data_IF_600073318707
#
_entry.id   IF_600073318707
#
_cell.length_a   1.000
_cell.length_b   1.000
_cell.length_c   1.000
_cell.angle_alpha   90.00
_cell.angle_beta   90.00
_cell.angle_gamma   90.00
#
_symmetry.space_group_name_H-M   'P 1'
#
loop_
_entity.id
_entity.type
_entity.pdbx_description
1 polymer ?
#
# COMPACT_ATOMS: atom_id res chain seq x y z
N UNK A 1 38.81 27.65 66.63
CA UNK A 1 39.44 26.81 64.71
C UNK A 1 38.73 26.48 64.47
N UNK A 2 37.33 26.21 64.27
CA UNK A 2 37.41 24.49 63.30
C UNK A 2 37.27 24.96 61.89
N UNK A 3 37.90 24.40 61.00
CA UNK A 3 37.96 23.98 60.17
C UNK A 3 36.99 23.29 59.24
N UNK A 4 36.54 23.38 58.21
CA UNK A 4 35.13 23.40 57.42
C UNK A 4 36.34 22.61 56.69
N UNK A 5 35.73 20.96 56.57
CA UNK A 5 36.65 20.28 55.31
C UNK A 5 35.08 20.34 54.03
N UNK A 6 35.60 20.74 52.55
CA UNK A 6 34.83 21.08 51.76
C UNK A 6 34.78 19.92 50.84
N UNK A 7 34.13 19.50 50.43
CA UNK A 7 34.02 18.06 49.98
C UNK A 7 33.35 18.14 48.38
N UNK A 8 34.05 18.23 47.62
CA UNK A 8 34.05 18.51 46.42
C UNK A 8 33.14 17.13 45.50
N UNK A 9 31.94 17.14 45.36
CA UNK A 9 31.41 15.67 44.85
C UNK A 9 31.48 16.24 42.61
N UNK A 10 32.80 15.19 42.93
CA UNK A 10 33.24 15.24 41.42
C UNK A 10 31.77 14.29 40.58
N UNK A 11 30.72 15.36 39.71
CA UNK A 11 29.64 14.42 38.68
C UNK A 11 30.54 14.43 37.39
N UNK A 12 30.67 12.54 37.52
CA UNK A 12 31.13 11.58 36.59
C UNK A 12 30.14 12.31 35.78
N UNK A 13 30.02 12.58 34.63
CA UNK A 13 28.94 12.67 33.43
C UNK A 13 29.67 11.28 32.69
N UNK A 14 28.50 10.43 32.92
CA UNK A 14 28.82 8.81 32.18
C UNK A 14 28.14 9.13 30.86
N UNK A 15 28.84 9.54 29.87
CA UNK A 15 28.50 9.75 28.24
C UNK A 15 28.25 8.28 28.27
N UNK A 16 26.46 7.95 28.31
CA UNK A 16 26.53 6.36 27.36
C UNK A 16 26.45 7.01 25.76
N UNK A 17 27.86 6.30 25.43
CA UNK A 17 27.43 6.35 23.72
C UNK A 17 26.41 5.35 23.43
N UNK A 18 25.71 5.53 22.68
CA UNK A 18 24.51 4.73 22.17
C UNK A 18 25.36 3.67 21.19
N UNK A 19 25.22 2.21 21.55
CA UNK A 19 25.88 1.25 20.62
C UNK A 19 24.57 1.06 19.76
N UNK A 20 25.22 1.61 18.40
CA UNK A 20 24.24 1.17 17.41
C UNK A 20 23.54 -0.74 17.63
N UNK A 21 21.90 -0.20 17.51
CA UNK A 21 21.67 -1.54 17.54
C UNK A 21 21.51 -2.18 15.82
N UNK A 22 21.66 -3.47 15.93
CA UNK A 22 21.59 -3.99 14.63
C UNK A 22 19.64 -4.94 14.81
N UNK A 23 18.71 -4.79 14.34
CA UNK A 23 17.64 -5.65 14.58
C UNK A 23 17.37 -6.59 13.30
N UNK A 24 16.95 -7.54 13.67
CA UNK A 24 16.60 -8.79 13.10
C UNK A 24 15.67 -9.51 13.25
N UNK A 25 14.68 -9.98 12.11
CA UNK A 25 13.36 -10.50 11.30
C UNK A 25 13.40 -11.53 10.82
N UNK A 26 12.91 -12.08 11.39
CA UNK A 26 12.93 -13.83 9.61
C UNK A 26 12.09 -14.74 9.61
N UNK A 27 11.23 -15.08 8.46
CA UNK A 27 10.44 -16.25 8.51
C UNK A 27 11.40 -17.11 7.27
N UNK A 28 10.55 -17.84 7.19
CA UNK A 28 11.50 -19.50 6.04
C UNK A 28 11.77 -18.84 5.15
N UNK A 29 11.27 -17.61 3.96
CA UNK A 29 11.53 -16.99 3.08
C UNK A 29 12.28 -15.75 3.27
N UNK A 30 11.79 -14.83 4.06
CA UNK A 30 11.94 -13.32 4.02
C UNK A 30 12.90 -13.52 5.82
N UNK A 31 13.99 -12.49 5.42
CA UNK A 31 14.68 -11.99 6.90
C UNK A 31 14.65 -10.38 5.98
N UNK A 32 14.46 -9.33 7.33
CA UNK A 32 14.22 -8.23 7.55
C UNK A 32 15.59 -8.01 8.37
N UNK A 33 16.33 -6.83 8.40
CA UNK A 33 17.24 -6.16 8.93
C UNK A 33 17.23 -4.56 8.94
N UNK A 34 17.18 -3.84 10.17
CA UNK A 34 17.34 -2.75 10.37
C UNK A 34 18.65 -2.40 11.06
N UNK A 35 19.31 -1.09 10.59
CA UNK A 35 20.58 -0.86 11.36
C UNK A 35 20.25 1.04 11.75
N UNK A 36 20.14 0.92 12.99
CA UNK A 36 19.25 2.36 13.54
C UNK A 36 20.48 3.52 13.13
N UNK A 37 22.00 2.93 13.21
CA UNK A 37 22.66 4.19 12.94
C UNK A 37 22.93 4.55 11.37
N UNK A 38 22.58 4.18 10.83
CA UNK A 38 22.52 4.35 9.14
C UNK A 38 20.80 4.46 8.59
N UNK A 39 19.97 4.20 9.29
CA UNK A 39 18.59 4.11 9.26
C UNK A 39 18.33 3.13 7.81
N UNK A 40 19.12 2.36 8.05
CA UNK A 40 19.18 1.33 6.92
C UNK A 40 18.15 -0.25 6.87
N UNK A 41 17.26 -0.15 5.66
CA UNK A 41 16.79 -1.89 5.87
C UNK A 41 17.53 -2.61 5.01
N UNK A 42 17.66 -3.90 5.16
CA UNK A 42 17.61 -4.51 4.27
C UNK A 42 16.25 -6.22 4.06
N UNK A 43 16.15 -6.14 2.93
CA UNK A 43 15.07 -7.19 2.60
C UNK A 43 16.17 -8.27 1.68
N UNK A 44 15.83 -9.37 2.67
CA UNK A 44 17.08 -10.64 2.19
C UNK A 44 15.88 -11.81 1.59
N UNK A 45 15.75 -12.63 0.66
CA UNK A 45 15.56 -13.68 0.28
C UNK A 45 16.48 -15.04 1.35
N UNK A 46 15.92 -15.40 2.25
CA UNK A 46 16.59 -16.63 3.15
C UNK A 46 17.72 -17.68 2.20
N UNK A 47 16.60 -17.97 1.24
CA UNK A 47 17.39 -18.79 0.13
C UNK A 47 18.50 -18.23 -1.14
N UNK A 48 18.53 -16.79 -1.64
CA UNK A 48 19.20 -16.72 -2.39
C UNK A 48 20.09 -15.72 -1.71
N UNK A 49 21.17 -14.95 -2.33
CA UNK A 49 22.36 -14.46 -1.50
C UNK A 49 22.67 -12.97 -2.32
N UNK A 50 21.27 -12.58 -3.03
CA UNK A 50 20.99 -11.13 -3.11
C UNK A 50 20.24 -10.93 -2.71
N UNK A 51 20.79 -9.75 -0.93
CA UNK A 51 19.37 -8.51 -0.53
C UNK A 51 19.31 -7.35 -1.37
N UNK A 52 17.89 -7.29 -1.24
CA UNK A 52 17.03 -6.07 -1.75
C UNK A 52 17.26 -4.89 -0.74
N UNK A 53 18.05 -4.03 -1.07
CA UNK A 53 18.52 -3.27 -0.17
C UNK A 53 18.37 -1.78 -0.65
N UNK A 54 17.52 -0.63 -0.50
CA UNK A 54 16.85 0.63 -0.30
C UNK A 54 18.18 1.45 -0.47
N UNK A 55 18.17 2.64 -1.16
CA UNK A 55 18.72 3.30 -0.73
C UNK A 55 18.94 4.59 0.32
N UNK A 56 17.37 4.59 0.81
CA UNK A 56 16.98 4.80 1.81
C UNK A 56 15.32 4.36 1.59
N UNK A 57 15.07 4.50 3.34
CA UNK A 57 13.84 4.15 3.71
C UNK A 57 12.78 4.44 2.67
N UNK A 58 12.70 5.94 3.13
CA UNK A 58 11.57 7.11 1.90
C UNK A 58 12.23 8.01 2.21
N UNK A 59 11.35 9.11 0.70
CA UNK A 59 11.71 10.55 1.13
C UNK A 59 10.43 11.83 0.55
N UNK A 60 10.12 12.82 1.18
CA UNK A 60 9.28 13.64 1.17
C UNK A 60 9.77 14.82 -0.03
N UNK A 61 8.95 14.91 -1.04
CA UNK A 61 8.79 15.94 -2.11
C UNK A 61 8.45 16.92 -1.57
N UNK A 62 8.75 18.40 -1.40
CA UNK A 62 7.87 19.45 -1.63
C UNK A 62 7.34 19.75 -2.68
N UNK A 63 6.13 20.78 -3.16
CA UNK A 63 6.13 21.49 -3.84
C UNK A 63 6.75 22.30 -4.50
N UNK A 64 7.88 22.69 -3.88
CA UNK A 64 9.50 23.56 -4.84
C UNK A 64 10.21 22.55 -5.24
N UNK A 65 10.08 21.52 -5.22
CA UNK A 65 11.22 20.11 -5.55
C UNK A 65 11.89 19.97 -4.28
N UNK A 66 12.05 20.65 -3.28
CA UNK A 66 12.98 20.44 -2.25
C UNK A 66 12.69 18.67 -1.53
N UNK A 67 13.53 18.53 -1.06
CA UNK A 67 13.72 16.74 -0.54
C UNK A 67 13.67 16.82 0.55
N UNK A 68 13.00 15.97 1.89
CA UNK A 68 13.12 15.62 2.51
C UNK A 68 13.66 14.28 2.77
N UNK A 69 14.92 13.54 2.95
CA UNK A 69 15.32 12.31 2.91
C UNK A 69 15.54 11.55 4.56
N UNK A 70 15.44 10.34 4.30
CA UNK A 70 15.20 9.53 5.34
C UNK A 70 16.46 10.01 6.78
N UNK A 71 17.26 10.81 6.28
CA UNK A 71 18.75 10.54 6.50
C UNK A 71 18.60 11.92 7.42
N UNK A 72 17.20 13.11 7.34
CA UNK A 72 17.45 14.33 7.68
C UNK A 72 16.16 14.58 8.98
N UNK A 73 15.73 13.10 9.34
CA UNK A 73 14.88 12.36 10.24
C UNK A 73 15.49 12.37 11.49
N UNK A 74 15.09 12.33 12.83
CA UNK A 74 16.15 11.69 13.90
C UNK A 74 14.87 10.49 14.30
N UNK A 75 15.43 9.36 14.86
CA UNK A 75 15.28 8.10 15.24
C UNK A 75 14.93 8.57 16.78
N UNK A 76 13.47 8.59 17.07
CA UNK A 76 12.80 8.80 18.51
C UNK A 76 12.99 7.28 19.19
N UNK A 77 12.40 6.49 18.52
CA UNK A 77 11.72 5.05 19.75
C UNK A 77 12.36 3.94 18.45
N UNK A 78 12.75 3.26 18.61
CA UNK A 78 12.83 1.71 18.19
C UNK A 78 11.95 0.37 19.19
N UNK A 79 10.92 -0.21 18.45
CA UNK A 79 10.65 -1.24 19.58
C UNK A 79 10.17 -2.62 18.31
N UNK A 80 10.85 -3.55 19.33
CA UNK A 80 11.04 -4.60 18.63
C UNK A 80 9.79 -5.40 19.13
N UNK A 81 9.09 -5.69 18.12
CA UNK A 81 7.52 -6.78 18.71
C UNK A 81 7.88 -8.65 18.38
N UNK A 82 6.70 -9.19 18.64
CA UNK A 82 6.95 -10.76 18.16
C UNK A 82 7.25 -10.57 16.42
N UNK A 83 6.35 -10.67 16.02
CA UNK A 83 6.90 -10.38 14.32
C UNK A 83 6.85 -9.25 13.52
N UNK A 84 7.40 -8.00 14.57
CA UNK A 84 7.22 -6.95 13.88
C UNK A 84 8.94 -5.51 14.93
N UNK A 85 9.30 -4.79 13.82
CA UNK A 85 9.44 -4.06 14.01
C UNK A 85 9.29 -2.30 13.85
N UNK A 86 8.77 -1.57 14.97
CA UNK A 86 8.16 -0.20 14.71
C UNK A 86 9.62 0.74 14.73
N UNK A 87 9.62 1.72 13.86
CA UNK A 87 10.63 2.64 14.22
C UNK A 87 10.36 4.34 13.99
N UNK A 88 9.98 4.74 15.31
CA UNK A 88 9.51 5.91 14.86
C UNK A 88 10.39 7.19 14.50
N UNK A 89 10.30 8.03 13.46
CA UNK A 89 11.24 8.98 13.34
C UNK A 89 10.50 10.68 12.89
N UNK A 90 11.36 11.82 13.59
CA UNK A 90 10.68 12.99 13.53
C UNK A 90 11.54 13.86 12.92
N UNK A 91 10.94 15.16 12.64
CA UNK A 91 11.40 16.34 12.15
C UNK A 91 10.25 17.34 12.10
N UNK A 92 11.00 18.74 12.64
CA UNK A 92 10.75 19.69 12.88
C UNK A 92 8.90 19.51 12.45
N UNK A 93 9.16 19.35 10.98
CA UNK A 93 7.40 19.50 9.54
C UNK A 93 7.03 18.46 9.77
N UNK A 94 7.20 17.40 10.44
CA UNK A 94 6.93 15.54 9.87
C UNK A 94 7.37 14.72 10.81
N UNK A 95 6.78 13.22 11.68
CA UNK A 95 6.89 12.71 11.97
C UNK A 95 6.51 11.33 11.14
N UNK A 96 7.18 10.47 10.90
CA UNK A 96 7.03 9.38 10.28
C UNK A 96 7.78 7.79 11.19
N UNK A 97 5.92 7.25 11.23
CA UNK A 97 5.91 5.76 11.68
C UNK A 97 6.32 4.88 11.05
N UNK A 98 7.78 3.98 10.64
CA UNK A 98 7.98 2.75 9.72
C UNK A 98 7.47 1.70 10.99
N UNK A 99 6.88 0.34 10.13
CA UNK A 99 6.76 -0.41 10.91
C UNK A 99 7.13 -1.97 9.67
N UNK A 100 8.24 -2.73 10.24
CA UNK A 100 8.39 -3.76 9.57
C UNK A 100 7.83 -5.14 10.12
N UNK A 101 6.96 -5.19 9.05
CA UNK A 101 6.42 -6.88 9.44
C UNK A 101 6.91 -8.27 9.28
N UNK A 102 6.74 -9.35 9.79
CA UNK A 102 6.90 -10.42 8.86
C UNK A 102 5.30 -10.84 8.96
N UNK A 103 4.67 -11.59 7.74
CA UNK A 103 3.57 -11.67 7.70
C UNK A 103 3.10 -13.00 7.21
N UNK A 104 2.43 -13.86 7.63
CA UNK A 104 1.45 -15.34 7.01
C UNK A 104 2.85 -15.88 7.17
N UNK A 105 3.96 -16.14 8.03
CA UNK A 105 5.14 -17.11 7.49
C UNK A 105 6.26 -16.96 6.60
N UNK A 106 5.49 -16.18 5.81
CA UNK A 106 6.43 -16.30 4.05
C UNK A 106 6.31 -14.94 3.66
N UNK A 107 5.91 -13.97 3.88
CA UNK A 107 5.85 -12.29 3.29
C UNK A 107 6.09 -11.41 4.42
N UNK A 108 6.88 -10.38 3.93
CA UNK A 108 7.09 -9.42 4.64
C UNK A 108 6.36 -7.90 4.26
N UNK A 109 6.11 -7.21 5.19
CA UNK A 109 5.46 -5.73 4.57
C UNK A 109 6.12 -4.55 5.52
N UNK A 110 6.30 -3.33 4.63
CA UNK A 110 6.77 -2.24 5.37
C UNK A 110 5.63 -1.22 5.30
N UNK A 111 5.32 -0.59 6.68
CA UNK A 111 4.26 -0.20 6.21
C UNK A 111 4.66 1.37 6.98
N UNK A 112 4.17 2.42 6.01
CA UNK A 112 4.65 4.08 6.47
C UNK A 112 3.37 4.72 6.88
N UNK A 113 3.58 5.22 7.50
CA UNK A 113 2.57 6.32 8.44
C UNK A 113 3.34 7.74 8.30
N UNK A 114 2.89 8.83 7.98
CA UNK A 114 3.67 9.96 7.92
C UNK A 114 2.63 11.32 8.31
N UNK A 115 2.56 12.04 9.65
CA UNK A 115 1.67 13.21 9.86
C UNK A 115 3.01 14.41 9.90
N UNK A 116 1.98 15.67 9.62
CA UNK A 116 2.26 16.74 9.92
C UNK A 116 2.34 17.48 11.34
N UNK A 117 3.42 18.52 11.87
CA UNK A 117 3.47 18.22 13.12
C UNK A 117 2.89 19.81 13.27
N UNK A 118 2.26 19.95 14.33
CA UNK A 118 2.01 21.41 14.69
C UNK A 118 0.90 21.94 13.71
N UNK A 119 0.60 21.99 12.17
CA UNK A 119 -0.24 22.34 11.36
C UNK A 119 -0.02 21.68 10.26
N UNK A 120 -0.93 21.54 9.04
CA UNK A 120 -1.14 21.10 7.58
C UNK A 120 0.46 21.48 6.89
N UNK A 121 0.82 20.47 6.45
CA UNK A 121 1.73 20.76 5.63
C UNK A 121 1.55 19.84 3.62
N UNK A 122 1.94 20.96 3.16
CA UNK A 122 2.03 20.32 1.66
C UNK A 122 3.20 19.42 1.27
N UNK A 123 2.82 18.43 0.94
CA UNK A 123 3.83 17.61 0.55
C UNK A 123 3.61 17.02 -1.40
N UNK A 124 3.78 16.94 -2.07
CA UNK A 124 3.75 16.55 -3.64
C UNK A 124 3.69 15.35 -3.95
N UNK A 125 4.83 14.83 -3.30
CA UNK A 125 4.96 13.53 -3.58
C UNK A 125 6.16 13.05 -2.18
N UNK A 126 5.42 11.59 -1.88
CA UNK A 126 6.35 10.62 -1.31
C UNK A 126 6.29 9.22 -1.96
N UNK A 127 7.95 9.24 -1.33
CA UNK A 127 8.99 7.65 -2.33
C UNK A 127 8.63 6.94 -0.88
N UNK A 128 9.00 5.87 -1.69
CA UNK A 128 9.24 4.57 -0.19
C UNK A 128 10.09 3.83 -1.17
N UNK A 129 10.68 3.19 -0.25
CA UNK A 129 11.68 1.81 -0.37
C UNK A 129 12.72 1.93 -1.86
N UNK A 130 13.18 2.64 -2.28
CA UNK A 130 14.13 3.64 -3.65
C UNK A 130 15.25 2.71 -3.68
N UNK A 131 15.37 1.71 -4.58
CA UNK A 131 16.17 0.41 -4.09
C UNK A 131 17.49 1.36 -5.05
N UNK A 132 18.78 1.07 -4.35
CA UNK A 132 20.38 0.39 -5.06
C UNK A 132 20.39 0.00 -6.23
N UNK A 133 20.54 0.09 -6.96
CA UNK A 133 21.18 -0.77 -8.28
C UNK A 133 21.39 -2.32 -8.60
N UNK A 134 20.30 -2.99 -8.63
CA UNK A 134 20.36 -4.60 -8.73
C UNK A 134 21.46 -5.63 -9.14
N UNK A 135 21.40 -6.77 -8.93
CA UNK A 135 21.96 -7.82 -9.99
C UNK A 135 21.84 -8.16 -11.19
N UNK A 136 20.20 -8.18 -11.27
CA UNK A 136 19.15 -7.78 -12.40
C UNK A 136 18.64 -6.72 -12.55
N UNK A 137 18.69 -6.17 -13.68
CA UNK A 137 17.54 -4.95 -13.88
C UNK A 137 15.85 -5.28 -13.86
N UNK A 138 15.22 -4.53 -12.44
CA UNK A 138 13.84 -4.79 -12.18
C UNK A 138 13.30 -4.74 -13.27
N UNK A 139 12.15 -4.88 -13.19
CA UNK A 139 10.89 -4.34 -14.24
C UNK A 139 9.40 -4.41 -13.44
N UNK A 140 8.70 -3.73 -14.08
CA UNK A 140 6.91 -3.75 -13.50
C UNK A 140 6.37 -4.96 -14.69
N UNK A 141 5.69 -5.80 -13.42
CA UNK A 141 5.06 -7.02 -14.34
C UNK A 141 3.49 -6.59 -14.83
N UNK A 142 3.28 -5.18 -15.38
CA UNK A 142 1.96 -4.92 -15.78
C UNK A 142 2.04 -3.49 -16.04
N UNK A 143 0.84 -3.19 -16.73
CA UNK A 143 0.59 -1.64 -17.47
C UNK A 143 0.16 -0.71 -16.53
N UNK A 144 -0.49 -0.69 -15.91
CA UNK A 144 -1.68 -0.01 -14.67
C UNK A 144 -0.51 0.23 -13.41
N UNK A 145 -1.03 1.49 -12.82
CA UNK A 145 -0.53 1.51 -11.67
C UNK A 145 -0.44 0.41 -10.11
N UNK A 146 0.46 0.57 -9.16
CA UNK A 146 -0.06 -0.45 -8.23
C UNK A 146 0.83 -1.68 -8.66
N UNK A 147 1.18 -2.05 -10.17
CA UNK A 147 1.59 -3.14 -11.12
C UNK A 147 2.83 -4.14 -10.05
N UNK A 148 2.94 -4.91 -9.17
CA UNK A 148 4.20 -5.84 -9.15
C UNK A 148 5.49 -5.12 -9.42
N UNK A 149 6.33 -4.77 -8.35
CA UNK A 149 7.64 -4.50 -9.19
C UNK A 149 8.40 -6.25 -8.89
N UNK A 150 9.41 -6.24 -10.33
CA UNK A 150 10.15 -7.82 -9.81
C UNK A 150 11.44 -7.52 -9.87
N UNK A 151 12.09 -7.75 -9.17
CA UNK A 151 13.76 -7.44 -8.69
C UNK A 151 14.29 -8.54 -7.99
N UNK A 152 15.18 -9.02 -8.74
CA UNK A 152 15.63 -10.86 -8.52
C UNK A 152 15.30 -11.88 -8.26
N UNK A 153 15.21 -11.99 -6.93
CA UNK A 153 14.02 -13.48 -6.26
C UNK A 153 12.83 -12.68 -5.77
N UNK A 154 12.48 -11.28 -5.86
CA UNK A 154 11.80 -10.69 -5.31
C UNK A 154 10.73 -10.32 -6.19
N UNK A 155 9.53 -10.09 -5.72
CA UNK A 155 8.05 -9.54 -6.12
C UNK A 155 7.29 -8.08 -4.87
N UNK A 156 7.68 -6.89 -5.50
CA UNK A 156 7.40 -6.01 -4.21
C UNK A 156 6.28 -4.77 -5.39
N UNK A 157 4.77 -5.14 -4.28
CA UNK A 157 3.81 -4.94 -3.88
C UNK A 157 3.66 -3.30 -3.43
N UNK A 158 2.96 -2.32 -4.12
CA UNK A 158 2.23 -1.36 -2.84
C UNK A 158 0.32 -1.83 -2.44
N UNK A 159 -0.06 -1.62 -1.46
CA UNK A 159 -1.16 -1.63 -0.75
C UNK A 159 -2.56 -1.17 -1.82
N UNK A 160 -1.88 -0.07 -2.01
CA UNK A 160 -3.21 1.25 -2.76
C UNK A 160 -2.61 1.74 -4.16
N UNK A 161 -4.02 1.15 -5.16
CA UNK A 161 -4.27 1.63 -6.65
C UNK A 161 -3.50 2.67 -7.17
N UNK A 162 -3.32 3.53 -5.96
CA UNK A 162 -2.80 5.44 -5.85
C UNK A 162 -1.44 5.22 -6.05
N UNK A 163 -0.91 4.25 -6.09
CA UNK A 163 0.71 4.40 -5.84
C UNK A 163 1.26 3.68 -7.09
N UNK A 164 2.41 4.63 -7.65
CA UNK A 164 3.00 4.14 -9.06
C UNK A 164 4.02 3.64 -8.62
N UNK A 165 4.48 2.59 -9.38
CA UNK A 165 5.54 2.01 -9.52
C UNK A 165 6.05 1.74 -10.53
N UNK A 166 7.25 2.07 -10.79
CA UNK A 166 7.91 1.68 -12.23
C UNK A 166 9.51 1.31 -11.48
N UNK A 167 10.49 0.78 -12.89
CA UNK A 167 11.85 0.35 -12.64
C UNK A 167 12.23 1.10 -14.30
N UNK A 168 13.63 1.50 -13.42
CA UNK A 168 14.36 2.28 -14.43
C UNK A 168 15.85 1.85 -14.39
N UNK A 169 16.40 2.02 -15.04
CA UNK A 169 18.43 1.69 -14.75
C UNK A 169 18.51 0.52 -13.67
N UNK A 170 18.23 0.08 -13.36
CA UNK A 170 18.63 -0.80 -12.37
C UNK A 170 17.74 -0.33 -11.12
N UNK A 171 17.03 0.27 -10.74
CA UNK A 171 16.42 1.24 -9.25
C UNK A 171 15.18 1.05 -9.69
N UNK A 172 14.46 0.53 -8.52
CA UNK A 172 12.79 0.54 -8.51
C UNK A 172 12.59 1.78 -7.64
N UNK A 173 11.03 2.57 -7.99
CA UNK A 173 10.68 3.41 -7.32
C UNK A 173 9.19 3.00 -6.82
N UNK A 174 8.67 3.21 -5.62
CA UNK A 174 7.12 3.40 -5.17
C UNK A 174 7.10 4.46 -4.88
N UNK A 175 6.29 5.19 -5.58
CA UNK A 175 5.43 6.79 -4.87
C UNK A 175 4.31 6.97 -5.16
N UNK A 176 3.52 8.08 -4.21
CA UNK A 176 2.15 8.69 -4.80
C UNK A 176 2.64 10.23 -4.51
N UNK A 177 1.64 10.65 -5.19
CA UNK A 177 1.40 11.93 -5.58
C UNK A 177 0.20 12.45 -4.22
N UNK A 178 0.59 13.14 -3.81
CA UNK A 178 -0.51 13.74 -3.07
C UNK A 178 -1.23 15.25 -3.53
N UNK A 179 -3.06 15.32 -3.20
CA UNK A 179 -3.20 16.64 -3.61
C UNK A 179 -4.04 17.41 -2.74
N UNK A 180 -3.75 16.70 -1.61
CA UNK A 180 -4.11 17.38 -0.64
C UNK A 180 -2.98 17.55 0.43
N UNK A 181 -2.72 18.35 1.47
CA UNK A 181 -2.28 18.49 2.42
C UNK A 181 -2.21 17.60 3.51
N UNK A 182 -0.90 17.02 4.04
CA UNK A 182 -0.73 16.37 4.87
C UNK A 182 -1.35 17.26 6.83
N UNK A 183 -2.39 16.11 7.29
CA UNK A 183 -3.00 16.94 8.60
C UNK A 183 -1.65 16.36 9.77
N UNK A 184 -2.09 16.89 11.16
CA UNK A 184 -1.30 16.20 12.49
C UNK A 184 -2.27 15.42 12.66
N UNK A 185 -3.65 15.58 12.32
CA UNK A 185 -5.07 14.42 13.03
C UNK A 185 -5.39 13.58 12.36
N UNK A 186 -4.59 13.81 10.79
CA UNK A 186 -5.20 12.53 9.68
C UNK A 186 -3.79 12.28 9.14
N UNK A 187 -2.77 11.32 9.35
CA UNK A 187 -1.96 10.79 8.49
C UNK A 187 -2.38 10.20 7.63
N UNK A 188 -1.35 10.00 6.30
CA UNK A 188 -1.67 9.28 5.22
C UNK A 188 -0.57 7.73 5.76
N UNK A 189 -1.44 6.79 5.51
CA UNK A 189 -0.65 5.25 5.64
C UNK A 189 -0.32 4.69 4.57
N UNK A 190 0.80 4.10 4.05
CA UNK A 190 0.97 3.58 2.76
C UNK A 190 1.89 1.74 3.22
N UNK A 191 1.34 0.69 2.87
CA UNK A 191 2.43 -0.62 2.83
C UNK A 191 2.79 -0.71 1.60
N UNK A 192 4.04 -1.38 1.97
CA UNK A 192 5.00 -2.31 0.88
C UNK A 192 4.89 -3.92 1.10
N UNK A 193 4.57 -4.59 -0.20
CA UNK A 193 4.62 -5.53 0.39
C UNK A 193 6.08 -6.06 0.17
N UNK A 194 6.00 -7.24 0.36
CA UNK A 194 7.77 -8.80 -0.03
C UNK A 194 7.38 -9.77 -0.68
N UNK A 195 7.49 -10.17 -1.54
CA UNK A 195 7.20 -11.95 -1.61
C UNK A 195 8.59 -12.56 -2.37
N UNK A 196 8.94 -13.58 -2.01
CA UNK A 196 9.79 -14.28 -3.13
C UNK A 196 9.53 -14.92 -4.10
N UNK A 197 9.91 -15.76 -5.10
CA UNK A 197 9.36 -16.81 -5.60
C UNK A 197 10.86 -17.12 -5.97
N UNK A 198 10.66 -18.73 -6.05
CA UNK A 198 12.06 -19.65 -5.90
C UNK A 198 12.39 -19.64 -7.16
N UNK A 199 12.02 -19.43 -8.44
CA UNK A 199 12.28 -19.21 -9.93
C UNK A 199 11.58 -18.43 -10.83
N UNK A 200 12.14 -17.60 -11.64
CA UNK A 200 11.78 -16.76 -12.47
C UNK A 200 9.82 -17.19 -13.69
N UNK A 201 10.31 -18.71 -13.76
CA UNK A 201 9.15 -19.43 -14.00
C UNK A 201 7.36 -19.13 -12.97
N UNK A 202 8.23 -18.97 -11.57
CA UNK A 202 6.68 -19.36 -11.43
C UNK A 202 6.51 -18.08 -10.59
N UNK A 203 7.17 -16.90 -11.06
CA UNK A 203 6.32 -15.48 -10.85
C UNK A 203 5.19 -15.54 -10.38
N UNK A 204 4.48 -15.49 -11.53
CA UNK A 204 2.69 -15.33 -11.53
C UNK A 204 2.01 -16.22 -10.44
N UNK A 205 2.57 -17.16 -10.02
CA UNK A 205 1.96 -18.48 -8.76
C UNK A 205 2.24 -17.69 -7.66
N UNK A 206 3.34 -17.33 -7.66
CA UNK A 206 3.93 -16.96 -6.17
C UNK A 206 2.99 -15.60 -5.73
N UNK A 207 2.98 -14.47 -6.86
CA UNK A 207 2.05 -13.41 -6.26
C UNK A 207 0.11 -13.52 -6.29
N UNK A 208 0.00 -14.51 -6.78
CA UNK A 208 -1.47 -15.23 -7.27
C UNK A 208 -1.45 -15.87 -5.49
N UNK A 209 -0.22 -16.35 -5.48
CA UNK A 209 -1.07 -17.11 -3.34
C UNK A 209 -0.44 -16.12 -2.84
N UNK A 210 0.22 -15.42 -3.09
CA UNK A 210 0.26 -13.84 -1.74
C UNK A 210 -0.92 -13.10 -1.92
N UNK A 211 -1.55 -12.99 -2.73
CA UNK A 211 -2.90 -12.23 -2.98
C UNK A 211 -4.47 -12.57 -2.83
N UNK A 212 -3.90 -14.14 -2.59
CA UNK A 212 -4.77 -15.20 -2.27
C UNK A 212 -4.64 -15.05 -0.85
N UNK A 213 -3.77 -14.94 -0.17
CA UNK A 213 -2.78 -14.96 1.37
C UNK A 213 -3.52 -13.58 2.16
N UNK A 214 -3.48 -12.71 1.37
CA UNK A 214 -3.66 -10.83 1.84
C UNK A 214 -4.99 -10.61 1.83
N UNK A 215 -5.51 -10.83 0.47
CA UNK A 215 -7.07 -10.55 0.40
C UNK A 215 -7.81 -10.66 1.34
N UNK A 216 -8.55 -9.42 1.52
CA UNK A 216 -9.97 -9.99 2.49
C UNK A 216 -11.25 -10.49 2.02
N UNK A 217 -11.28 -10.83 1.28
CA UNK A 217 -12.61 -11.48 0.60
C UNK A 217 -11.85 -12.83 -0.13
N UNK A 218 -12.09 -14.23 -0.38
CA UNK A 218 -11.72 -15.54 -1.14
C UNK A 218 -12.38 -14.88 -2.52
N UNK A 219 -11.45 -15.17 -3.76
CA UNK A 219 -12.19 -15.27 -4.84
C UNK A 219 -13.49 -16.16 -5.55
N UNK A 220 -14.01 -15.76 -6.10
CA UNK A 220 -15.75 -16.37 -6.22
C UNK A 220 -15.48 -15.99 -7.65
N UNK A 221 -15.74 -16.48 -8.47
CA UNK A 221 -16.53 -15.77 -9.84
C UNK A 221 -17.61 -14.95 -9.32
N UNK A 222 -17.96 -14.12 -10.45
CA UNK A 222 -19.07 -13.08 -10.05
C UNK A 222 -19.44 -12.83 -11.28
N UNK A 223 -21.40 -13.65 -11.71
CA UNK A 223 -21.86 -13.66 -12.84
C UNK A 223 -22.42 -12.05 -12.85
N UNK A 224 -22.64 -11.42 -13.54
CA UNK A 224 -23.79 -10.08 -13.37
C UNK A 224 -24.07 -9.68 -14.80
N UNK A 225 -25.26 -9.23 -14.81
CA UNK A 225 -25.94 -8.45 -16.01
C UNK A 225 -25.17 -7.34 -16.27
N UNK A 226 -25.09 -6.52 -17.74
CA UNK A 226 -24.66 -5.32 -17.71
C UNK A 226 -25.36 -4.91 -18.45
N UNK A 227 -26.28 -3.51 -18.17
CA UNK A 227 -27.48 -2.55 -19.37
C UNK A 227 -26.61 -2.52 -20.37
N UNK A 228 -25.11 -1.68 -20.22
CA UNK A 228 -24.42 -1.25 -21.16
C UNK A 228 -24.21 -2.20 -22.31
N UNK A 229 -24.43 -3.24 -21.64
CA UNK A 229 -23.91 -4.51 -23.32
C UNK A 229 -25.53 -4.81 -23.61
N UNK A 230 -26.72 -4.41 -23.48
CA UNK A 230 -27.58 -4.76 -24.05
C UNK A 230 -28.71 -3.60 -23.99
N UNK A 231 -29.55 -2.75 -23.42
CA UNK A 231 -30.45 -1.58 -23.47
C UNK A 231 -29.62 -0.91 -23.17
N UNK A 232 -28.79 -0.68 -22.48
CA UNK A 232 -28.02 1.08 -22.11
C UNK A 232 -27.18 1.23 -23.21
N UNK A 233 -26.86 0.75 -24.12
CA UNK A 233 -25.68 1.25 -25.13
C UNK A 233 -26.15 2.87 -26.03
N UNK A 234 -25.85 3.58 -25.16
CA UNK A 234 -25.40 5.28 -25.80
C UNK A 234 -27.54 5.35 -25.97
N UNK A 235 -28.24 4.57 -25.24
CA UNK A 235 -29.57 4.65 -25.47
C UNK A 235 -30.24 4.88 -24.26
N UNK A 236 -31.05 5.87 -23.68
CA UNK A 236 -32.22 6.00 -23.13
C UNK A 236 -32.65 4.86 -22.47
N UNK A 237 -33.16 4.62 -21.21
CA UNK A 237 -33.70 3.06 -21.19
C UNK A 237 -34.54 3.46 -19.62
N UNK A 238 -35.49 2.71 -19.69
CA UNK A 238 -36.47 2.70 -18.53
C UNK A 238 -36.28 1.83 -17.50
N UNK A 239 -37.26 1.58 -16.21
CA UNK A 239 -37.22 0.92 -15.39
C UNK A 239 -38.21 -0.07 -15.55
N UNK A 240 -39.20 -0.28 -16.94
CA UNK A 240 -40.04 -1.23 -17.13
C UNK A 240 -38.91 -1.72 -18.36
N UNK A 241 -38.32 -1.10 -18.67
CA UNK A 241 -36.79 -2.14 -19.51
C UNK A 241 -36.37 -2.87 -18.67
N UNK A 242 -35.59 -2.37 -17.70
CA UNK A 242 -34.69 -3.37 -16.47
C UNK A 242 -36.02 -4.31 -15.58
N UNK A 243 -36.66 -3.80 -15.88
CA UNK A 243 -37.74 -5.43 -14.87
C UNK A 243 -38.11 -6.35 -16.27
N UNK A 244 -38.10 -6.11 -17.40
CA UNK A 244 -38.21 -6.71 -18.55
C UNK A 244 -37.26 -7.56 -18.77
N UNK A 245 -35.90 -7.38 -18.68
CA UNK A 245 -34.81 -7.70 -18.52
C UNK A 245 -34.83 -9.24 -17.60
N UNK A 246 -35.12 -8.11 -16.42
CA UNK A 246 -34.83 -9.25 -15.36
C UNK A 246 -35.55 -10.85 -15.49
N UNK A 247 -37.13 -10.40 -15.87
CA UNK A 247 -38.22 -11.60 -16.49
C UNK A 247 -37.15 -11.99 -17.54
N UNK A 248 -36.93 -12.12 -18.17
CA UNK A 248 -35.98 -12.81 -19.39
C UNK A 248 -34.66 -13.64 -18.81
N UNK A 249 -33.79 -13.05 -18.60
CA UNK A 249 -32.77 -13.50 -17.29
C UNK A 249 -33.49 -14.69 -16.81
N UNK A 250 -34.38 -14.22 -15.50
CA UNK A 250 -34.80 -15.41 -14.54
C UNK A 250 -35.22 -16.53 -15.30
N UNK A 251 -36.20 -16.41 -16.55
CA UNK A 251 -36.86 -17.28 -17.55
C UNK A 251 -35.78 -17.96 -18.07
N UNK A 252 -34.55 -17.57 -18.64
CA UNK A 252 -34.17 -18.34 -20.05
C UNK A 252 -32.56 -18.88 -18.86
N UNK A 253 -32.05 -18.29 -18.40
CA UNK A 253 -30.35 -18.49 -17.48
C UNK A 253 -30.93 -19.23 -15.99
N UNK A 254 -31.67 -18.14 -15.08
CA UNK A 254 -31.62 -18.69 -13.64
C UNK A 254 -32.78 -19.92 -13.50
N UNK A 255 -33.58 -19.63 -13.65
CA UNK A 255 -34.99 -20.72 -13.99
C UNK A 255 -34.34 -21.98 -15.02
N UNK A 256 -34.11 -21.16 -16.26
CA UNK A 256 -34.72 -22.44 -17.34
C UNK A 256 -33.34 -23.26 -17.25
N UNK A 257 -31.87 -22.61 -16.98
CA UNK A 257 -30.60 -23.16 -17.05
C UNK A 257 -30.24 -23.86 -15.48
N UNK A 258 -30.51 -23.05 -14.59
CA UNK A 258 -30.02 -22.91 -13.58
C UNK A 258 -28.91 -22.11 -12.80
N UNK A 259 -28.54 -21.09 -13.76
CA UNK A 259 -27.49 -20.58 -13.90
C UNK A 259 -27.74 -19.46 -12.54
N UNK A 260 -26.63 -19.56 -11.37
CA UNK A 260 -26.53 -18.60 -10.16
C UNK A 260 -25.99 -16.92 -11.25
N UNK A 261 -26.83 -16.08 -10.90
CA UNK A 261 -26.61 -14.65 -11.08
C UNK A 261 -26.07 -14.12 -9.89
N UNK A 262 -25.58 -13.06 -10.14
CA UNK A 262 -25.11 -12.64 -8.27
C UNK A 262 -25.68 -11.31 -8.41
N UNK A 263 -25.69 -10.40 -9.19
CA UNK A 263 -25.73 -8.70 -10.27
C UNK A 263 -27.05 -8.76 -11.46
N UNK A 264 -27.44 -7.95 -11.37
CA UNK A 264 -28.29 -6.88 -12.46
C UNK A 264 -27.40 -5.13 -11.62
N UNK A 265 -26.29 -5.15 -12.65
CA UNK A 265 -25.47 -3.67 -12.97
C UNK A 265 -26.15 -2.56 -13.69
N UNK A 266 -26.50 -1.68 -13.66
CA UNK A 266 -26.82 -0.64 -13.98
C UNK A 266 -26.53 0.23 -14.54
N UNK A 267 -25.53 0.25 -15.98
CA UNK A 267 -24.70 1.26 -16.32
C UNK A 267 -25.34 2.79 -16.83
N UNK A 268 -25.09 3.32 -18.02
CA UNK A 268 -25.29 4.66 -17.82
C UNK A 268 -26.96 4.90 -18.54
N UNK A 269 -27.59 5.31 -18.20
CA UNK A 269 -28.96 6.02 -18.72
C UNK A 269 -29.95 6.07 -18.10
N UNK A 270 -29.85 5.70 -16.21
CA UNK A 270 -30.68 5.35 -15.44
C UNK A 270 -30.89 7.19 -14.47
N UNK A 271 -29.81 7.68 -14.83
CA UNK A 271 -29.66 8.92 -13.99
C UNK A 271 -29.88 10.18 -14.60
N UNK A 272 -29.79 11.51 -14.73
CA UNK A 272 -29.81 12.41 -15.20
C UNK A 272 -28.08 13.19 -15.41
N UNK A 273 -28.37 12.99 -16.52
CA UNK A 273 -26.78 13.89 -16.93
C UNK A 273 -25.84 15.23 -16.02
N UNK A 274 -26.42 15.43 -14.84
CA UNK A 274 -26.17 16.63 -14.30
C UNK A 274 -25.09 16.22 -13.46
N UNK A 275 -24.16 14.76 -13.12
CA UNK A 275 -22.71 14.33 -12.66
C UNK A 275 -23.62 14.31 -11.00
N UNK A 276 -24.84 14.61 -10.58
CA UNK A 276 -24.90 14.66 -9.67
C UNK A 276 -26.08 13.26 -8.95
N UNK A 277 -26.10 12.21 -9.89
CA UNK A 277 -26.53 10.88 -9.60
C UNK A 277 -28.05 11.08 -9.06
N UNK A 278 -28.62 11.61 -9.89
CA UNK A 278 -30.42 11.59 -9.31
C UNK A 278 -31.20 10.93 -10.68
N UNK A 279 -31.94 10.50 -10.25
CA UNK A 279 -32.52 9.64 -11.13
C UNK A 279 -33.24 10.34 -12.22
N UNK A 280 -33.43 9.88 -12.76
CA UNK A 280 -33.72 10.86 -14.65
C UNK A 280 -35.75 10.06 -14.60
N UNK A 281 -35.71 11.05 -15.75
CA UNK A 281 -37.54 10.77 -15.20
C UNK A 281 -37.96 9.21 -15.45
N UNK A 282 -36.88 8.66 -16.31
CA UNK A 282 -37.65 7.08 -16.29
C UNK A 282 -37.15 6.43 -15.10
N UNK A 283 -36.84 7.21 -14.31
CA UNK A 283 -36.62 6.10 -12.97
C UNK A 283 -36.98 7.33 -11.68
N UNK A 284 -38.43 7.71 -11.74
CA UNK A 284 -39.46 8.83 -10.83
C UNK A 284 -39.53 8.41 -9.61
N UNK A 285 -39.70 6.79 -9.54
CA UNK A 285 -39.44 6.39 -8.53
C UNK A 285 -37.94 5.69 -7.79
N UNK A 286 -37.07 5.74 -8.45
CA UNK A 286 -35.60 5.42 -8.07
C UNK A 286 -35.73 3.72 -8.76
N UNK A 287 -35.23 2.99 -7.77
CA UNK A 287 -34.79 1.76 -7.72
C UNK A 287 -35.92 0.59 -7.30
N UNK A 288 -36.66 1.34 -6.22
CA UNK A 288 -37.46 0.71 -5.71
C UNK A 288 -38.13 -0.57 -6.23
N UNK A 289 -39.28 -0.50 -7.22
CA UNK A 289 -39.25 -1.81 -7.69
C UNK A 289 -38.56 -2.92 -8.41
N UNK A 290 -37.49 -2.51 -9.12
CA UNK A 290 -36.06 -3.11 -9.27
C UNK A 290 -35.86 -4.19 -8.58
N UNK A 291 -35.33 -3.31 -7.26
CA UNK A 291 -35.03 -3.81 -5.45
C UNK A 291 -36.15 -5.29 -5.18
N UNK A 292 -37.42 -5.13 -5.33
CA UNK A 292 -38.02 -5.93 -4.73
C UNK A 292 -38.50 -7.28 -6.04
N UNK A 293 -38.16 -6.97 -7.34
CA UNK A 293 -37.90 -7.95 -8.39
C UNK A 293 -36.63 -9.13 -7.78
#
# INVERSE_FOLDING_TARGET
MKKILALSVLAMCVSHSAVAANYALGNDNIALSFDDANSTVVVKDTRANHPLTPQELFFLTLPDETKIHTADFKIKHVEKQDSGLVIDFTHPDFNVTVKLNLVKGKYASIDYTVAAVGQPRDVAKITFFPTKKQAQAPYVDGAINSSPIVADSFFILPDKPIVNTYAYEATTNLNVELKTPIQPESPVSFTTWFGTFPETSQLRRSVNQFIDAVRPRSYKPYLHYNSWMDIGFFTPYSEQDVLGRMDEWNKEFITGRGVALDAFLLDDGWDDLTGRWLFGPAFNNGFGKVKEK
#
